data_IF_164945509613
#
_entry.id   IF_164945509613
#
_cell.length_a   1.000
_cell.length_b   1.000
_cell.length_c   1.000
_cell.angle_alpha   90.00
_cell.angle_beta   90.00
_cell.angle_gamma   90.00
#
_symmetry.space_group_name_H-M   'P 1'
#
loop_
_entity.id
_entity.type
_entity.pdbx_description
1 polymer ?
#
# COMPACT_ATOMS: atom_id res chain seq x y z
N UNK A 1 -74.70 -28.74 18.45
CA UNK A 1 -73.59 -28.81 17.23
C UNK A 1 -72.63 -28.01 17.21
N UNK A 2 -71.48 -27.80 17.65
CA UNK A 2 -70.58 -26.79 18.22
C UNK A 2 -69.59 -27.11 16.71
N UNK A 3 -69.65 -26.44 15.92
CA UNK A 3 -68.40 -26.95 14.58
C UNK A 3 -67.04 -25.47 14.87
N UNK A 4 -65.76 -26.39 15.69
CA UNK A 4 -64.99 -25.67 15.77
C UNK A 4 -64.40 -25.32 14.47
N UNK A 5 -64.27 -24.10 14.27
CA UNK A 5 -63.29 -23.54 13.08
C UNK A 5 -61.76 -23.35 13.11
N UNK A 6 -60.83 -24.22 12.70
CA UNK A 6 -59.48 -24.26 13.42
C UNK A 6 -59.26 -23.31 12.22
N UNK A 7 -58.44 -22.15 12.62
CA UNK A 7 -57.56 -21.09 11.76
C UNK A 7 -56.16 -21.13 11.80
N UNK A 8 -55.52 -21.95 10.39
CA UNK A 8 -54.13 -22.50 10.22
C UNK A 8 -53.67 -20.92 10.11
N UNK A 9 -52.90 -20.34 10.82
CA UNK A 9 -52.37 -19.10 10.57
C UNK A 9 -50.68 -19.56 10.17
N UNK A 10 -50.96 -19.40 8.43
CA UNK A 10 -49.24 -19.38 7.66
C UNK A 10 -48.58 -18.34 8.28
N UNK A 11 -47.30 -18.50 8.84
CA UNK A 11 -46.54 -17.40 9.31
C UNK A 11 -45.80 -17.38 7.89
N UNK A 12 -45.43 -16.43 7.51
CA UNK A 12 -44.76 -15.81 6.44
C UNK A 12 -43.74 -15.49 6.66
N UNK A 13 -42.33 -16.39 6.89
CA UNK A 13 -41.31 -16.60 7.59
C UNK A 13 -40.45 -15.63 6.34
N UNK A 14 -39.98 -14.38 6.75
CA UNK A 14 -39.42 -13.47 5.35
C UNK A 14 -38.01 -14.58 5.44
N UNK A 15 -37.77 -14.17 4.35
CA UNK A 15 -36.41 -15.23 3.81
C UNK A 15 -35.30 -14.22 3.63
N UNK A 16 -34.30 -14.12 4.25
CA UNK A 16 -33.36 -13.63 4.24
C UNK A 16 -32.35 -13.95 2.78
N UNK A 17 -32.67 -12.96 1.90
CA UNK A 17 -31.76 -12.84 0.86
C UNK A 17 -30.38 -12.91 0.93
N UNK A 18 -29.77 -13.38 0.96
CA UNK A 18 -27.80 -13.31 1.12
C UNK A 18 -27.88 -12.40 -0.02
N UNK A 19 -27.43 -11.48 0.15
CA UNK A 19 -26.50 -10.73 -1.46
C UNK A 19 -25.40 -11.81 -1.95
N UNK A 20 -25.54 -11.85 -2.79
CA UNK A 20 -24.83 -12.70 -3.71
C UNK A 20 -23.23 -12.35 -3.62
N UNK A 21 -22.19 -13.27 -3.13
CA UNK A 21 -20.68 -12.49 -3.15
C UNK A 21 -20.29 -11.88 -4.81
N UNK A 22 -19.93 -10.41 -4.26
CA UNK A 22 -18.88 -10.17 -5.54
C UNK A 22 -17.77 -9.76 -5.40
N UNK A 23 -17.03 -9.34 -6.36
CA UNK A 23 -15.95 -8.55 -6.58
C UNK A 23 -15.72 -6.99 -7.07
N UNK A 24 -15.08 -6.23 -7.26
CA UNK A 24 -15.19 -4.64 -7.46
C UNK A 24 -14.03 -4.95 -8.74
N UNK A 25 -14.35 -4.07 -9.71
CA UNK A 25 -12.95 -3.50 -10.76
C UNK A 25 -13.64 -2.16 -10.77
N UNK A 26 -12.51 -1.60 -10.62
CA UNK A 26 -12.49 0.43 -10.72
C UNK A 26 -11.16 1.03 -11.53
N UNK A 27 -11.37 2.03 -12.01
CA UNK A 27 -9.76 2.68 -13.20
C UNK A 27 -9.96 2.69 -14.38
N UNK A 28 -8.97 2.14 -14.79
CA UNK A 28 -8.65 2.47 -16.63
C UNK A 28 -9.28 1.10 -16.94
N UNK A 29 -10.32 0.93 -17.10
CA UNK A 29 -11.43 -0.32 -17.71
C UNK A 29 -12.74 0.09 -18.41
N UNK A 30 -13.10 -0.53 -19.19
CA UNK A 30 -13.93 -0.21 -19.99
C UNK A 30 -15.41 -0.15 -19.53
N UNK A 31 -15.38 -1.21 -17.99
CA UNK A 31 -16.86 -1.76 -17.76
C UNK A 31 -16.51 -2.01 -16.08
N UNK A 32 -16.00 -0.49 -15.58
CA UNK A 32 -15.77 -0.29 -13.89
C UNK A 32 -17.27 -1.13 -13.68
N UNK A 33 -17.15 -1.88 -12.17
CA UNK A 33 -18.14 -1.63 -11.41
C UNK A 33 -18.36 -3.63 -10.56
N UNK A 34 -19.30 -3.50 -9.74
CA UNK A 34 -19.62 -4.90 -9.16
C UNK A 34 -19.61 -5.69 -10.11
N UNK A 35 -19.04 -7.40 -10.10
CA UNK A 35 -19.22 -8.40 -10.78
C UNK A 35 -19.51 -9.51 -9.69
N UNK A 36 -20.16 -10.68 -10.30
CA UNK A 36 -20.81 -11.58 -9.55
C UNK A 36 -19.67 -12.47 -9.52
N UNK A 37 -19.27 -12.81 -8.16
CA UNK A 37 -18.32 -14.09 -7.58
C UNK A 37 -18.56 -14.95 -7.54
N UNK A 38 -17.97 -16.65 -8.41
CA UNK A 38 -18.01 -17.68 -8.11
C UNK A 38 -16.71 -18.19 -8.21
N UNK A 39 -16.61 -19.37 -7.29
CA UNK A 39 -15.97 -20.31 -6.99
C UNK A 39 -14.97 -20.73 -8.55
N UNK A 40 -13.89 -20.40 -8.29
CA UNK A 40 -12.29 -20.64 -9.43
C UNK A 40 -12.47 -19.46 -10.29
N UNK A 41 -13.11 -18.32 -10.12
CA UNK A 41 -12.76 -16.79 -10.81
C UNK A 41 -11.55 -16.27 -10.50
N UNK A 42 -10.76 -15.81 -11.83
CA UNK A 42 -9.20 -15.88 -11.54
C UNK A 42 -9.00 -14.23 -11.69
N UNK A 43 -8.21 -13.54 -11.54
CA UNK A 43 -7.78 -12.46 -11.83
C UNK A 43 -7.82 -11.99 -13.55
N UNK A 44 -7.22 -12.94 -14.48
CA UNK A 44 -7.44 -12.62 -15.95
C UNK A 44 -9.12 -12.60 -15.89
N UNK A 45 -9.99 -13.60 -15.67
CA UNK A 45 -11.03 -13.80 -16.07
C UNK A 45 -12.11 -11.83 -15.52
N UNK A 46 -11.36 -11.65 -14.68
CA UNK A 46 -12.04 -10.17 -14.24
C UNK A 46 -11.28 -9.28 -14.87
N UNK A 47 -10.10 -9.37 -15.24
CA UNK A 47 -9.38 -8.21 -16.21
C UNK A 47 -10.15 -8.11 -17.79
N UNK A 48 -10.23 -9.13 -18.29
CA UNK A 48 -10.86 -9.43 -19.46
C UNK A 48 -12.40 -9.07 -19.35
N UNK A 49 -13.24 -9.12 -18.39
CA UNK A 49 -14.65 -9.41 -18.47
C UNK A 49 -14.94 -7.44 -18.28
N UNK A 50 -13.92 -7.36 -17.73
CA UNK A 50 -13.94 -5.75 -17.41
C UNK A 50 -13.35 -4.77 -18.58
N UNK A 51 -12.55 -5.24 -19.48
CA UNK A 51 -11.87 -4.42 -20.71
C UNK A 51 -11.11 -3.71 -19.81
N UNK A 52 -9.87 -4.12 -19.49
CA UNK A 52 -8.65 -3.40 -19.35
C UNK A 52 -8.38 -2.72 -20.25
N UNK A 53 -8.29 -0.86 -20.51
CA UNK A 53 -7.91 -0.05 -21.33
C UNK A 53 -6.42 -0.26 -21.50
N UNK A 54 -6.14 -0.10 -22.79
CA UNK A 54 -4.49 -0.34 -23.47
C UNK A 54 -3.78 0.75 -22.53
N UNK A 55 -3.97 2.21 -22.21
CA UNK A 55 -3.20 2.93 -20.96
C UNK A 55 -3.63 2.83 -20.04
N UNK A 56 -4.08 1.27 -19.23
CA UNK A 56 -4.16 1.41 -18.15
C UNK A 56 -2.31 0.89 -17.62
N UNK A 57 -2.06 1.61 -16.32
CA UNK A 57 -0.86 1.93 -16.22
C UNK A 57 -0.93 -0.22 -14.84
N UNK A 58 -0.30 -1.32 -15.42
CA UNK A 58 -0.21 -2.47 -14.70
C UNK A 58 0.31 -2.28 -13.60
N UNK A 59 1.79 -1.37 -13.32
CA UNK A 59 2.61 -1.36 -12.22
C UNK A 59 1.74 -0.71 -10.99
N UNK A 60 1.24 0.29 -11.67
CA UNK A 60 0.16 0.57 -10.18
C UNK A 60 -1.19 0.08 -9.95
N UNK A 61 -1.16 -0.58 -11.16
CA UNK A 61 -2.26 -1.62 -10.56
C UNK A 61 -2.50 -2.56 -9.10
N UNK A 62 -4.20 -2.19 -8.75
CA UNK A 62 -3.91 -3.06 -7.41
C UNK A 62 -4.76 -4.31 -7.00
N UNK A 63 -4.42 -5.53 -6.43
CA UNK A 63 -4.97 -6.09 -5.86
C UNK A 63 -5.59 -6.10 -4.46
N UNK A 64 -7.00 -5.64 -3.99
CA UNK A 64 -7.11 -5.65 -2.60
C UNK A 64 -8.14 -6.47 -2.34
N UNK A 65 -7.66 -7.21 -1.00
CA UNK A 65 -8.42 -8.37 -0.08
C UNK A 65 -8.30 -8.18 1.37
N UNK A 66 -9.86 -8.65 1.62
CA UNK A 66 -10.06 -8.18 3.09
C UNK A 66 -9.02 -9.25 3.92
N UNK A 67 -8.61 -10.50 3.83
CA UNK A 67 -7.97 -11.08 4.49
C UNK A 67 -7.13 -10.93 5.40
N UNK A 68 -6.49 -10.18 4.03
CA UNK A 68 -4.85 -9.13 4.07
C UNK A 68 -5.07 -7.77 4.97
N UNK A 69 -5.92 -7.68 5.50
CA UNK A 69 -6.12 -6.24 6.30
C UNK A 69 -5.55 -6.60 7.63
N UNK A 70 -5.92 -7.92 7.98
CA UNK A 70 -5.49 -7.86 9.65
C UNK A 70 -4.15 -8.08 9.71
N UNK A 71 -3.55 -8.13 9.08
CA UNK A 71 -2.03 -8.39 9.31
C UNK A 71 -1.23 -6.53 8.69
N UNK A 72 -1.96 -6.37 7.77
CA UNK A 72 -1.69 -4.75 7.75
C UNK A 72 -2.13 -3.54 8.69
N UNK A 73 -2.98 -4.09 9.40
CA UNK A 73 -3.50 -3.33 10.95
C UNK A 73 -2.68 -3.95 11.94
N UNK A 74 -2.55 -4.66 11.92
CA UNK A 74 -0.82 -4.81 12.89
C UNK A 74 0.20 -4.14 12.96
N UNK A 75 0.69 -4.10 11.78
CA UNK A 75 2.22 -3.29 10.99
C UNK A 75 1.47 -2.20 11.73
N UNK A 76 0.45 -1.60 11.19
CA UNK A 76 0.39 0.34 11.31
C UNK A 76 0.01 0.61 12.67
N UNK A 77 -0.50 -0.62 13.45
CA UNK A 77 -0.27 -0.49 14.94
C UNK A 77 1.00 -0.25 15.52
N UNK A 78 1.97 -1.97 15.22
CA UNK A 78 3.26 -1.67 15.57
C UNK A 78 3.97 -0.14 14.99
N UNK A 79 4.08 0.00 14.27
CA UNK A 79 4.81 1.30 13.32
C UNK A 79 4.30 2.62 14.68
N UNK A 80 2.84 2.57 14.76
CA UNK A 80 2.37 3.88 15.34
C UNK A 80 2.92 3.76 16.87
N UNK A 81 2.92 2.38 17.60
CA UNK A 81 4.04 2.38 19.15
C UNK A 81 4.82 3.22 19.02
N UNK A 82 6.09 2.36 17.97
CA UNK A 82 7.38 2.79 17.96
C UNK A 82 7.36 4.18 17.37
N UNK A 83 6.67 4.68 16.63
CA UNK A 83 6.57 6.39 16.64
C UNK A 83 6.45 6.86 17.81
N UNK A 84 5.20 6.96 18.70
CA UNK A 84 4.85 7.46 19.83
C UNK A 84 6.31 7.35 21.16
N UNK A 85 6.84 5.60 21.03
CA UNK A 85 8.05 5.53 22.06
C UNK A 85 8.88 6.40 20.99
N UNK A 86 9.27 6.44 20.27
CA UNK A 86 10.31 7.43 19.90
C UNK A 86 9.89 8.98 20.10
N UNK A 87 8.79 9.81 20.04
CA UNK A 87 8.74 11.01 20.50
C UNK A 87 8.80 10.94 21.50
N UNK A 88 8.27 10.09 22.82
CA UNK A 88 8.93 9.96 24.65
C UNK A 88 10.51 10.43 24.32
N UNK A 89 11.06 9.95 23.49
CA UNK A 89 12.70 9.51 23.97
C UNK A 89 12.69 11.05 23.14
N UNK A 90 12.58 11.63 22.21
CA UNK A 90 12.94 12.86 21.90
C UNK A 90 12.46 13.93 22.19
N UNK A 91 11.46 13.79 23.26
CA UNK A 91 10.74 14.91 24.59
C UNK A 91 12.43 14.90 25.38
N UNK A 92 12.38 13.56 25.71
CA UNK A 92 13.55 13.57 26.58
C UNK A 92 14.52 14.12 26.60
N UNK A 93 15.28 14.06 25.54
CA UNK A 93 16.86 14.22 25.04
C UNK A 93 16.30 15.94 24.72
N UNK A 94 15.14 16.64 24.58
CA UNK A 94 15.14 17.89 24.40
C UNK A 94 15.40 18.00 22.83
N UNK A 95 15.29 17.49 21.71
CA UNK A 95 15.37 17.76 20.39
C UNK A 95 13.95 17.74 19.70
N UNK A 96 14.04 19.53 19.33
CA UNK A 96 12.77 19.36 19.12
C UNK A 96 12.82 19.12 17.39
N UNK A 97 13.80 18.90 16.63
CA UNK A 97 13.88 19.01 15.13
C UNK A 97 13.42 17.43 15.50
N UNK A 98 13.99 16.27 16.35
CA UNK A 98 13.09 14.90 15.88
C UNK A 98 12.14 14.72 16.50
N UNK A 99 11.39 15.39 17.42
CA UNK A 99 9.92 15.44 17.38
C UNK A 99 8.95 16.04 16.12
N UNK A 100 9.64 17.45 15.19
CA UNK A 100 8.65 17.48 14.59
C UNK A 100 9.07 16.43 13.23
N UNK A 101 9.63 16.01 13.33
CA UNK A 101 9.57 14.93 12.24
C UNK A 101 9.08 13.31 12.58
N UNK A 102 9.09 13.10 14.26
CA UNK A 102 8.16 12.00 14.30
C UNK A 102 6.93 12.64 14.52
N UNK A 103 6.30 13.52 14.27
CA UNK A 103 5.07 14.00 14.67
C UNK A 103 4.72 13.98 13.14
N UNK A 104 5.32 14.65 12.09
CA UNK A 104 5.01 14.41 10.60
C UNK A 104 5.04 12.79 10.34
N UNK A 105 6.07 12.27 10.40
CA UNK A 105 5.70 10.48 10.33
C UNK A 105 4.65 10.23 10.87
N UNK A 106 4.56 10.29 12.22
CA UNK A 106 3.05 9.79 12.90
C UNK A 106 1.79 9.94 11.93
N UNK A 107 1.65 11.30 11.80
CA UNK A 107 0.35 11.99 10.90
C UNK A 107 -0.10 11.08 10.05
N UNK A 108 1.57 10.88 8.76
CA UNK A 108 1.28 9.90 7.70
C UNK A 108 0.81 9.11 7.74
N UNK A 109 1.64 8.07 8.61
CA UNK A 109 1.16 6.40 9.14
C UNK A 109 -0.25 6.93 9.08
N UNK A 110 -0.83 7.54 10.51
CA UNK A 110 -1.95 7.90 10.65
C UNK A 110 -3.26 7.65 9.44
N UNK A 111 -2.81 8.45 8.42
CA UNK A 111 -3.77 8.61 7.31
C UNK A 111 -3.45 7.47 6.04
N UNK A 112 -2.29 6.55 6.47
CA UNK A 112 -2.61 5.67 5.48
C UNK A 112 -3.65 4.75 5.79
N UNK A 113 -4.67 4.32 4.37
CA UNK A 113 -5.24 3.65 4.70
C UNK A 113 -4.79 2.24 4.55
N UNK A 114 -5.52 1.45 5.47
CA UNK A 114 -5.31 -0.36 5.60
C UNK A 114 -6.19 -0.78 4.39
N UNK A 115 -5.80 -0.94 3.10
CA UNK A 115 -6.34 -1.39 2.29
C UNK A 115 -6.39 -2.92 1.57
N UNK A 116 -5.72 -3.90 2.61
CA UNK A 116 -5.36 -5.26 2.00
C UNK A 116 -4.62 -5.70 0.94
N UNK A 117 -3.64 -4.62 0.26
CA UNK A 117 -3.43 -4.59 -1.19
C UNK A 117 -2.50 -5.59 -0.74
N UNK A 118 -2.89 -7.22 -1.75
CA UNK A 118 -1.00 -7.78 -1.93
C UNK A 118 -0.87 -7.90 -3.40
N UNK A 119 0.37 -8.41 -3.56
CA UNK A 119 0.88 -8.86 -4.35
C UNK A 119 0.64 -9.73 -5.35
N UNK A 120 0.01 -8.92 -6.64
CA UNK A 120 -0.35 -9.37 -7.65
C UNK A 120 0.41 -9.37 -9.30
N UNK A 121 0.39 -9.92 -10.07
CA UNK A 121 0.85 -9.72 -11.71
C UNK A 121 -0.23 -9.04 -12.17
N UNK A 122 -0.52 -7.47 -12.56
CA UNK A 122 -1.67 -7.11 -13.16
C UNK A 122 -1.73 -6.39 -14.29
N UNK A 123 -0.29 -7.14 -15.28
CA UNK A 123 -0.62 -7.33 -16.81
C UNK A 123 -1.47 -8.37 -17.61
N UNK A 124 -2.47 -8.12 -17.90
CA UNK A 124 -3.83 -9.47 -18.42
C UNK A 124 -3.03 -10.29 -19.75
N UNK A 125 -1.82 -9.67 -19.80
CA UNK A 125 -1.07 -10.41 -20.88
C UNK A 125 -0.02 -11.81 -19.96
N UNK A 126 0.62 -11.13 -19.17
CA UNK A 126 1.26 -12.18 -18.32
C UNK A 126 0.41 -13.07 -17.36
N UNK A 127 -1.01 -12.72 -16.70
CA UNK A 127 -1.69 -13.73 -16.17
C UNK A 127 -2.45 -14.69 -17.07
N UNK A 128 -1.82 -14.69 -18.18
CA UNK A 128 -1.85 -15.93 -19.42
C UNK A 128 -1.38 -17.37 -18.54
N UNK A 129 0.14 -17.07 -17.97
CA UNK A 129 0.55 -18.05 -16.69
C UNK A 129 0.13 -18.12 -15.67
N UNK A 130 -0.03 -19.19 -15.29
CA UNK A 130 -1.07 -20.09 -13.71
C UNK A 130 -0.79 -19.09 -12.84
N UNK A 131 0.65 -18.95 -12.34
CA UNK A 131 1.95 -18.42 -11.60
C UNK A 131 1.27 -17.20 -11.09
N UNK A 132 0.81 -16.53 -12.26
CA UNK A 132 0.85 -14.96 -12.34
C UNK A 132 -1.00 -14.74 -12.23
N UNK A 133 -1.86 -15.69 -12.40
CA UNK A 133 -3.51 -15.73 -12.38
C UNK A 133 -3.94 -16.02 -10.70
N UNK A 134 -4.15 -15.25 -9.66
CA UNK A 134 -4.44 -15.86 -8.64
C UNK A 134 -5.92 -16.06 -9.17
N UNK A 135 -6.33 -17.22 -8.12
CA UNK A 135 -7.45 -16.88 -7.72
C UNK A 135 -8.48 -15.88 -6.77
N UNK A 136 -9.84 -15.24 -7.01
CA UNK A 136 -10.10 -14.05 -6.48
C UNK A 136 -10.97 -14.38 -5.37
N UNK A 137 -11.44 -13.89 -4.24
CA UNK A 137 -12.03 -14.22 -3.00
C UNK A 137 -13.31 -13.17 -3.48
N UNK A 138 -14.50 -13.37 -2.76
CA UNK A 138 -15.58 -12.81 -2.60
C UNK A 138 -14.76 -11.33 -1.86
N UNK A 139 -15.17 -10.61 -2.17
CA UNK A 139 -14.98 -8.68 -1.68
C UNK A 139 -13.76 -8.41 -2.31
N UNK A 140 -13.03 -8.94 -2.99
CA UNK A 140 -11.75 -8.60 -3.61
C UNK A 140 -11.80 -7.15 -4.32
N UNK A 141 -10.80 -5.96 -4.66
CA UNK A 141 -11.22 -5.06 -5.00
C UNK A 141 -10.03 -4.70 -6.06
N UNK A 142 -10.41 -4.54 -7.62
CA UNK A 142 -9.45 -4.51 -8.28
C UNK A 142 -9.32 -3.13 -8.82
N UNK A 143 -8.05 -2.47 -8.79
CA UNK A 143 -7.95 -0.97 -9.52
C UNK A 143 -6.58 -1.04 -10.20
N UNK A 144 -7.04 -0.46 -11.57
CA UNK A 144 -6.06 -0.28 -12.09
C UNK A 144 -5.85 1.21 -12.67
N UNK A 145 -5.13 1.43 -11.91
CA UNK A 145 -4.60 2.78 -12.00
C UNK A 145 -3.83 3.53 -13.63
N UNK A 146 -4.18 5.02 -13.60
CA UNK A 146 -3.51 5.75 -15.08
C UNK A 146 -2.05 5.53 -14.76
N UNK A 147 -1.40 5.93 -15.71
CA UNK A 147 -0.11 6.13 -15.37
C UNK A 147 0.71 7.98 -15.02
N UNK A 148 1.09 7.89 -13.43
CA UNK A 148 1.00 9.25 -12.99
C UNK A 148 2.44 9.47 -13.83
N UNK A 149 3.21 10.78 -13.41
CA UNK A 149 4.14 11.51 -14.27
C UNK A 149 5.38 11.87 -13.27
N UNK A 150 5.19 11.38 -11.72
CA UNK A 150 5.73 11.80 -11.01
C UNK A 150 6.17 11.07 -10.06
N UNK A 151 7.60 10.68 -9.21
CA UNK A 151 8.18 10.15 -8.06
C UNK A 151 7.59 10.70 -6.56
N UNK A 152 7.90 10.19 -5.70
CA UNK A 152 7.87 10.71 -4.46
C UNK A 152 8.44 10.42 -3.44
N UNK A 153 9.49 11.69 -2.82
CA UNK A 153 10.66 11.24 -2.01
C UNK A 153 9.92 11.63 -0.35
N UNK A 154 9.95 10.88 0.45
CA UNK A 154 9.77 10.70 1.79
C UNK A 154 10.03 10.02 2.81
N UNK A 155 9.91 10.64 4.18
CA UNK A 155 10.57 9.35 5.03
C UNK A 155 11.09 10.82 6.05
N UNK A 156 12.78 10.86 6.31
CA UNK A 156 13.71 11.60 6.82
C UNK A 156 14.02 12.99 6.00
N UNK A 157 13.18 13.80 5.11
CA UNK A 157 13.26 14.36 4.49
C UNK A 157 12.73 16.08 5.44
N UNK A 158 12.94 16.79 5.29
CA UNK A 158 12.63 18.64 5.15
C UNK A 158 11.13 18.35 5.53
N UNK A 159 10.94 18.20 4.39
CA UNK A 159 9.06 18.14 3.33
C UNK A 159 9.26 16.70 2.50
N UNK A 160 8.12 16.43 2.08
CA UNK A 160 7.96 15.43 0.99
C UNK A 160 7.91 15.98 -0.46
N UNK A 161 8.51 15.68 -1.00
CA UNK A 161 8.93 16.12 -2.29
C UNK A 161 8.02 15.24 -3.69
N UNK A 162 7.42 15.89 -4.14
CA UNK A 162 7.07 15.13 -5.74
C UNK A 162 7.56 15.95 -6.34
N UNK A 163 8.47 14.83 -7.16
CA UNK A 163 9.01 15.19 -8.54
C UNK A 163 8.64 14.91 -9.64
N UNK A 164 8.67 15.30 -10.65
CA UNK A 164 8.35 14.98 -12.01
C UNK A 164 9.07 13.73 -12.92
N UNK A 165 9.06 12.50 -13.17
CA UNK A 165 9.74 11.68 -13.77
C UNK A 165 10.19 11.46 -14.96
N UNK A 166 11.46 11.48 -14.80
CA UNK A 166 12.23 11.56 -16.26
C UNK A 166 13.18 10.11 -16.12
N UNK A 167 13.30 9.49 -17.03
CA UNK A 167 13.94 8.39 -17.07
C UNK A 167 15.17 8.52 -17.30
N UNK A 168 15.71 9.89 -18.06
CA UNK A 168 16.68 10.33 -17.46
C UNK A 168 17.61 10.86 -16.16
N UNK A 169 17.11 11.10 -15.03
CA UNK A 169 17.08 10.98 -14.05
C UNK A 169 17.72 10.07 -12.81
N UNK A 170 18.63 10.00 -12.54
CA UNK A 170 19.51 9.03 -11.49
C UNK A 170 18.09 9.21 -10.23
N UNK A 171 18.32 8.04 -9.72
CA UNK A 171 17.89 7.68 -8.13
C UNK A 171 18.40 8.80 -7.13
N UNK A 172 19.85 9.13 -6.94
CA UNK A 172 20.38 9.67 -6.55
C UNK A 172 20.09 11.32 -7.10
N UNK A 173 19.71 12.09 -8.18
CA UNK A 173 19.39 13.45 -8.53
C UNK A 173 17.85 13.68 -7.72
N UNK A 174 17.23 12.56 -7.92
CA UNK A 174 15.84 12.54 -6.85
C UNK A 174 16.51 12.97 -6.19
N UNK A 175 16.90 12.49 -4.97
CA UNK A 175 17.38 12.50 -3.75
C UNK A 175 17.66 14.04 -3.55
N UNK A 176 18.91 14.31 -4.14
CA UNK A 176 19.67 15.66 -4.27
C UNK A 176 18.56 16.44 -4.41
N UNK A 177 17.31 16.38 -4.89
CA UNK A 177 16.14 17.68 -5.26
C UNK A 177 15.36 17.53 -3.93
N UNK A 178 15.41 16.72 -3.17
CA UNK A 178 14.94 17.14 -1.97
C UNK A 178 15.53 16.94 -0.68
N UNK A 179 15.62 18.31 0.19
CA UNK A 179 16.52 17.90 1.11
C UNK A 179 16.50 16.89 2.07
N UNK A 180 17.46 16.09 2.78
CA UNK A 180 17.53 15.12 3.70
C UNK A 180 17.08 16.16 5.09
N UNK A 181 16.58 15.25 6.36
CA UNK A 181 16.31 15.83 7.34
C UNK A 181 18.22 16.08 8.15
N UNK A 182 18.04 16.60 8.57
CA UNK A 182 19.50 16.02 9.96
C UNK A 182 19.74 14.86 10.32
N UNK A 183 18.43 14.16 10.90
CA UNK A 183 18.69 12.86 11.01
C UNK A 183 18.29 11.70 10.33
N UNK A 184 18.26 12.09 8.83
CA UNK A 184 18.06 11.19 7.60
C UNK A 184 19.62 10.03 7.54
N UNK A 185 19.23 8.78 7.68
CA UNK A 185 20.31 7.90 7.40
C UNK A 185 21.05 8.18 6.29
N UNK A 186 22.43 8.10 6.15
CA UNK A 186 24.09 8.75 5.56
C UNK A 186 23.34 7.81 4.55
N UNK A 187 23.76 6.95 4.74
CA UNK A 187 24.02 5.20 3.77
C UNK A 187 23.06 3.99 3.58
N UNK A 188 21.81 4.74 4.05
CA UNK A 188 20.72 3.39 3.74
C UNK A 188 19.26 3.85 3.13
N UNK A 189 18.62 3.78 2.10
CA UNK A 189 17.64 4.32 1.20
C UNK A 189 16.60 2.93 1.19
N UNK A 190 15.57 3.20 0.92
CA UNK A 190 14.38 2.39 0.39
C UNK A 190 14.17 2.87 -0.76
N UNK A 191 13.93 1.91 -1.76
CA UNK A 191 12.85 2.05 -3.44
C UNK A 191 11.91 1.36 -3.28
N UNK A 192 10.53 1.85 -2.93
CA UNK A 192 9.29 1.25 -2.64
C UNK A 192 9.09 1.32 -4.37
N UNK A 193 8.51 0.21 -5.20
CA UNK A 193 8.03 0.13 -6.44
C UNK A 193 6.77 0.70 -6.68
N UNK A 194 6.07 1.22 -7.40
CA UNK A 194 4.57 0.98 -7.96
C UNK A 194 3.71 -0.22 -7.39
N UNK A 195 4.51 -1.00 -7.69
CA UNK A 195 3.39 -3.01 -7.63
C UNK A 195 3.48 -2.98 -6.18
N UNK A 196 4.31 -2.42 -5.38
CA UNK A 196 4.80 -2.82 -3.96
C UNK A 196 6.21 -3.30 -3.61
N UNK A 197 7.19 -3.52 -4.64
CA UNK A 197 8.76 -4.21 -4.31
C UNK A 197 9.20 -2.87 -3.88
N UNK A 198 9.86 -3.55 -2.88
CA UNK A 198 10.92 -2.72 -1.73
C UNK A 198 12.58 -3.21 -1.92
N UNK A 199 13.20 -2.30 -2.41
CA UNK A 199 14.61 -2.62 -2.50
C UNK A 199 15.28 -1.41 -1.57
N UNK A 200 15.64 -2.04 -0.66
CA UNK A 200 16.89 -1.85 0.18
C UNK A 200 18.15 -1.12 -0.48
N UNK A 201 19.15 -0.19 -0.63
CA UNK A 201 19.82 0.41 -1.23
C UNK A 201 20.97 1.16 -0.33
N UNK A 202 22.02 0.90 -0.62
CA UNK A 202 23.18 1.49 -0.40
C UNK A 202 22.78 3.25 -0.62
N UNK A 203 23.10 4.58 -0.35
CA UNK A 203 22.95 5.72 -0.54
C UNK A 203 24.66 6.49 -0.41
N UNK A 204 25.56 5.51 0.88
CA UNK A 204 26.51 6.35 1.12
C UNK A 204 27.93 6.37 -0.37
N UNK A 205 28.49 7.44 -0.16
CA UNK A 205 29.62 6.92 -1.13
C UNK A 205 30.37 5.45 -1.29
N UNK A 206 30.45 4.71 -0.27
CA UNK A 206 30.91 4.08 0.19
C UNK A 206 30.48 2.27 -0.57
N UNK A 207 29.24 2.45 -0.49
CA UNK A 207 28.09 1.86 -0.44
C UNK A 207 27.02 1.96 -1.50
N UNK A 208 27.41 2.77 -2.48
CA UNK A 208 26.06 3.39 -3.35
C UNK A 208 26.07 2.51 -4.20
N UNK A 209 24.38 2.06 -4.40
CA UNK A 209 24.30 0.83 -5.56
C UNK A 209 23.57 2.36 -6.08
N UNK A 210 22.91 1.28 -7.72
CA UNK A 210 22.20 1.78 -8.87
C UNK A 210 21.00 1.49 -9.16
N UNK A 211 19.64 1.96 -9.05
CA UNK A 211 18.32 0.81 -9.14
C UNK A 211 17.71 1.72 -10.06
N UNK A 212 16.82 0.76 -11.13
CA UNK A 212 16.32 1.40 -11.93
C UNK A 212 14.76 2.04 -11.11
N UNK A 213 14.45 3.24 -10.95
CA UNK A 213 13.09 4.07 -10.81
C UNK A 213 12.26 4.25 -11.60
N UNK A 214 10.78 3.39 -11.21
CA UNK A 214 9.56 3.59 -11.98
C UNK A 214 8.97 4.66 -11.60
N UNK A 215 7.90 5.33 -12.99
CA UNK A 215 7.45 6.18 -12.56
C UNK A 215 5.95 6.05 -11.36
N UNK A 216 5.88 6.65 -10.74
CA UNK A 216 4.75 6.83 -9.46
C UNK A 216 5.91 5.92 -8.23
N UNK A 217 7.02 5.76 -8.10
CA UNK A 217 7.58 4.75 -7.23
C UNK A 217 7.66 6.17 -6.47
N UNK A 218 8.37 5.33 -4.64
CA UNK A 218 8.25 6.39 -3.71
C UNK A 218 9.85 6.06 -3.17
N UNK A 219 10.52 6.86 -2.93
CA UNK A 219 11.93 7.26 -2.59
C UNK A 219 11.65 7.30 -0.55
N UNK A 220 12.25 6.38 -0.22
CA UNK A 220 12.03 6.90 1.47
C UNK A 220 13.37 6.42 2.04
N UNK A 221 13.28 7.92 2.63
CA UNK A 221 14.85 8.32 3.47
C UNK A 221 14.46 8.08 4.91
N UNK A 222 15.27 6.71 5.26
CA UNK A 222 15.35 6.03 6.59
C UNK A 222 15.63 7.12 7.67
N UNK A 223 15.41 7.55 8.91
CA UNK A 223 15.80 8.02 10.14
C UNK A 223 17.29 7.18 10.31
N UNK A 224 18.33 7.94 11.04
CA UNK A 224 19.19 7.31 11.40
C UNK A 224 19.20 6.82 12.75
N UNK A 225 18.61 5.53 12.86
CA UNK A 225 18.50 4.38 14.31
C UNK A 225 19.37 5.06 15.43
N UNK A 226 20.59 5.59 14.88
CA UNK A 226 21.82 5.75 16.25
C UNK A 226 21.32 6.86 16.36
N UNK A 227 20.51 8.28 16.36
CA UNK A 227 20.10 9.19 16.33
C UNK A 227 19.12 9.24 17.13
N UNK A 228 18.32 8.25 17.32
CA UNK A 228 17.06 7.88 18.37
C UNK A 228 17.30 7.28 19.41
N UNK A 229 18.13 6.51 19.35
CA UNK A 229 18.57 5.64 20.84
C UNK A 229 19.48 6.13 21.31
N UNK A 230 19.23 6.51 22.98
CA UNK A 230 19.71 6.95 23.77
C UNK A 230 21.19 5.87 24.31
N UNK A 231 20.54 4.82 24.02
CA UNK A 231 20.96 3.70 24.83
C UNK A 231 21.88 2.68 23.98
N UNK A 232 21.76 2.98 22.36
CA UNK A 232 22.70 1.65 21.40
C UNK A 232 21.92 0.73 20.78
N UNK A 233 20.85 0.38 21.39
CA UNK A 233 20.13 -0.26 20.95
C UNK A 233 18.97 -0.32 19.69
N UNK A 234 19.33 -1.13 18.80
CA UNK A 234 18.93 -0.73 17.33
C UNK A 234 17.45 -1.26 17.44
N UNK A 235 16.43 -0.20 17.20
CA UNK A 235 15.08 -0.85 17.26
C UNK A 235 14.83 -0.33 15.73
N UNK A 236 14.15 -1.81 14.88
CA UNK A 236 13.79 -2.13 13.42
C UNK A 236 12.89 -1.12 13.09
N UNK A 237 12.70 0.41 13.42
CA UNK A 237 11.85 1.15 12.82
C UNK A 237 11.80 1.41 11.54
N UNK A 238 12.61 1.24 10.98
CA UNK A 238 12.71 1.59 9.03
C UNK A 238 12.33 0.13 8.71
N UNK A 239 11.98 -0.78 9.39
CA UNK A 239 11.64 -2.43 8.60
C UNK A 239 10.32 -2.56 8.21
N UNK A 240 9.37 -2.32 9.04
CA UNK A 240 7.98 -2.75 9.01
C UNK A 240 7.30 -1.72 8.28
#
# INVERSE_FOLDING_TARGET
>A
MIARLLFAAILLQPALVAAAPIFSITGAVSQPGDYQWQQGVRLLDASVTAQVNSNAWYMGATLQRESAKLEQRKLKVGLLFDLRSAKVRSRLAGDPAAQALIERLTAQVEAMPVTGRIPAEMNPLKQRLVRYNPLLEAGDKIHYALRPNSITVTGAVQADCQLTYSYATSLYDYLAACPAHPLASADTLYLIQPDGAVERLGSGHWNQQDASVAVGATLFVPVDETALTADGEPETFNED
#
